data_IF_540941481698
#
_entry.id   IF_540941481698
#
_cell.length_a   1.000
_cell.length_b   1.000
_cell.length_c   1.000
_cell.angle_alpha   90.00
_cell.angle_beta   90.00
_cell.angle_gamma   90.00
#
_symmetry.space_group_name_H-M   'P 1'
#
loop_
_entity.id
_entity.type
_entity.pdbx_description
1 polymer ?
#
# COMPACT_ATOMS: atom_id res chain seq x y z
N UNK A 1 -50.82 67.68 -28.56
CA UNK A 1 -50.77 66.78 -29.54
C UNK A 1 -49.41 65.53 -28.53
N UNK A 2 -50.03 64.55 -28.10
CA UNK A 2 -50.17 63.30 -28.51
C UNK A 2 -49.26 63.19 -29.22
N UNK A 3 -47.89 62.24 -29.15
CA UNK A 3 -47.62 60.77 -28.84
C UNK A 3 -46.13 59.90 -29.10
N UNK A 4 -46.08 59.03 -28.27
CA UNK A 4 -44.90 58.49 -28.34
C UNK A 4 -44.14 58.61 -28.38
N UNK A 5 -43.41 58.64 -27.10
CA UNK A 5 -42.35 57.91 -26.26
C UNK A 5 -42.64 57.07 -26.30
N UNK A 6 -42.69 55.91 -26.70
CA UNK A 6 -43.10 54.57 -25.97
C UNK A 6 -42.16 54.55 -24.69
N UNK A 7 -41.93 55.49 -23.40
CA UNK A 7 -40.98 55.19 -22.19
C UNK A 7 -40.62 53.35 -22.56
N UNK A 8 -39.89 52.96 -22.99
CA UNK A 8 -39.49 51.40 -22.52
C UNK A 8 -39.14 51.35 -21.42
N UNK A 9 -39.91 51.21 -20.04
CA UNK A 9 -39.79 51.11 -19.00
C UNK A 9 -38.63 49.82 -18.53
N UNK A 10 -38.58 48.88 -19.58
CA UNK A 10 -37.51 47.69 -19.17
C UNK A 10 -36.01 48.09 -19.91
N UNK A 11 -35.96 48.99 -20.72
CA UNK A 11 -34.36 49.92 -20.90
C UNK A 11 -34.14 50.58 -19.88
N UNK A 12 -35.04 51.47 -19.06
CA UNK A 12 -35.00 52.22 -17.79
C UNK A 12 -34.46 51.60 -16.89
N UNK A 13 -35.13 50.30 -16.44
CA UNK A 13 -34.88 49.76 -15.45
C UNK A 13 -33.57 49.19 -15.50
N UNK A 14 -33.15 48.62 -16.97
CA UNK A 14 -31.95 47.89 -17.42
C UNK A 14 -30.75 48.87 -17.23
N UNK A 15 -31.02 50.37 -17.00
CA UNK A 15 -29.74 51.53 -16.63
C UNK A 15 -30.40 51.66 -15.49
N UNK A 16 -30.82 50.88 -14.11
CA UNK A 16 -31.30 52.31 -12.75
C UNK A 16 -30.14 52.22 -12.24
N UNK A 17 -28.96 51.19 -12.27
CA UNK A 17 -27.92 51.66 -11.60
C UNK A 17 -27.17 52.78 -12.29
N UNK A 18 -27.42 53.50 -13.50
CA UNK A 18 -27.10 54.58 -13.73
C UNK A 18 -27.84 56.10 -13.00
N UNK A 19 -28.85 55.74 -12.85
CA UNK A 19 -29.75 57.05 -11.95
C UNK A 19 -29.42 56.36 -10.25
N UNK A 20 -29.22 55.78 -10.15
CA UNK A 20 -28.71 55.21 -8.55
C UNK A 20 -27.25 56.04 -8.32
N UNK A 21 -26.27 56.09 -9.19
CA UNK A 21 -25.09 57.12 -9.14
C UNK A 21 -25.34 57.99 -8.78
N UNK A 22 -26.25 58.76 -9.84
CA UNK A 22 -26.48 60.10 -10.05
C UNK A 22 -27.47 60.90 -9.09
N UNK A 23 -28.13 59.91 -8.05
CA UNK A 23 -28.88 60.06 -6.98
C UNK A 23 -30.10 61.11 -7.59
N UNK A 24 -30.23 61.17 -8.93
CA UNK A 24 -31.68 61.22 -9.18
C UNK A 24 -32.45 60.76 -9.65
N UNK A 25 -32.91 59.79 -9.64
CA UNK A 25 -34.10 58.73 -9.51
C UNK A 25 -35.62 59.35 -9.40
N UNK A 26 -35.54 59.43 -7.99
CA UNK A 26 -36.64 60.63 -7.47
C UNK A 26 -37.26 61.69 -7.85
N UNK A 27 -36.23 62.33 -8.49
CA UNK A 27 -36.44 63.97 -9.21
C UNK A 27 -36.97 63.80 -10.37
N UNK A 28 -36.50 62.91 -11.35
CA UNK A 28 -36.82 62.59 -13.10
C UNK A 28 -37.73 62.12 -13.10
N UNK A 29 -38.45 60.91 -12.19
CA UNK A 29 -39.93 60.13 -12.73
C UNK A 29 -40.85 60.50 -11.82
N UNK A 30 -41.97 60.61 -12.33
CA UNK A 30 -43.02 60.41 -11.26
C UNK A 30 -43.37 59.17 -10.78
N UNK A 31 -43.85 59.29 -9.98
CA UNK A 31 -44.60 58.31 -9.03
C UNK A 31 -44.91 56.94 -9.75
N UNK A 32 -46.06 57.12 -11.15
CA UNK A 32 -46.40 56.08 -11.50
C UNK A 32 -45.49 55.48 -12.53
N UNK A 33 -44.25 56.63 -13.25
CA UNK A 33 -43.40 55.88 -13.72
C UNK A 33 -42.47 55.17 -12.60
N UNK A 34 -41.79 55.35 -11.62
CA UNK A 34 -40.82 55.18 -10.63
C UNK A 34 -41.77 53.59 -10.69
N UNK A 35 -43.37 53.41 -9.95
CA UNK A 35 -43.57 52.10 -9.31
C UNK A 35 -43.43 51.42 -11.31
N UNK A 36 -43.22 51.27 -12.09
CA UNK A 36 -43.04 50.47 -13.56
C UNK A 36 -41.79 50.38 -13.03
N UNK A 37 -41.63 51.01 -13.27
CA UNK A 37 -39.69 50.90 -13.60
C UNK A 37 -39.15 49.82 -12.16
N UNK A 38 -39.42 50.45 -11.48
CA UNK A 38 -39.44 49.54 -9.83
C UNK A 38 -39.47 48.15 -9.84
N UNK A 39 -40.75 47.30 -10.94
CA UNK A 39 -41.28 46.35 -11.15
C UNK A 39 -39.86 45.52 -11.93
N UNK A 40 -39.76 46.22 -12.81
CA UNK A 40 -39.13 45.77 -14.31
C UNK A 40 -37.58 45.58 -13.75
N UNK A 41 -37.11 45.83 -12.65
CA UNK A 41 -35.58 46.76 -12.18
C UNK A 41 -35.07 45.21 -11.14
N UNK A 42 -33.99 45.06 -11.47
CA UNK A 42 -33.31 44.01 -10.46
C UNK A 42 -32.30 44.56 -10.10
N UNK A 43 -32.32 44.27 -8.62
CA UNK A 43 -31.21 45.25 -7.81
C UNK A 43 -30.26 44.26 -7.35
N UNK A 44 -29.45 44.54 -6.78
CA UNK A 44 -28.62 44.40 -5.64
C UNK A 44 -28.97 44.72 -3.99
N UNK A 45 -28.57 44.05 -3.23
CA UNK A 45 -29.25 44.70 -2.28
C UNK A 45 -28.52 45.96 -1.94
N UNK A 46 -27.62 46.29 -2.41
CA UNK A 46 -27.02 47.42 -2.01
C UNK A 46 -27.28 48.00 -2.46
N UNK A 47 -27.64 48.44 -4.49
CA UNK A 47 -28.35 49.05 -4.99
C UNK A 47 -29.64 49.61 -4.24
N UNK A 48 -30.27 49.03 -4.29
CA UNK A 48 -31.66 48.69 -3.53
C UNK A 48 -31.56 49.50 -2.10
N UNK A 49 -30.71 49.15 -1.32
CA UNK A 49 -30.76 50.26 0.17
C UNK A 49 -30.12 51.67 -0.68
N UNK A 50 -29.21 51.91 -1.21
CA UNK A 50 -28.73 53.16 -1.74
C UNK A 50 -29.84 53.79 -2.49
N UNK A 51 -30.46 53.47 -3.39
CA UNK A 51 -31.92 53.80 -4.01
C UNK A 51 -33.22 54.31 -3.19
N UNK A 52 -33.33 53.35 -1.95
CA UNK A 52 -34.33 53.80 -1.02
C UNK A 52 -33.77 55.06 0.33
N UNK A 53 -32.37 54.92 0.29
CA UNK A 53 -32.09 56.09 1.03
C UNK A 53 -31.95 57.64 0.47
N UNK A 54 -31.79 57.45 -0.58
CA UNK A 54 -31.94 58.86 -1.66
C UNK A 54 -33.36 59.09 -1.67
N UNK A 55 -34.06 58.32 -1.39
CA UNK A 55 -35.63 58.98 -1.40
C UNK A 55 -36.13 59.46 -0.52
N UNK A 56 -35.71 60.04 0.82
CA UNK A 56 -35.87 60.70 2.19
C UNK A 56 -36.57 61.93 2.45
N UNK A 57 -35.95 62.65 1.31
CA UNK A 57 -36.41 64.15 0.88
C UNK A 57 -37.68 64.39 -0.49
N UNK A 58 -37.93 63.28 -0.87
CA UNK A 58 -38.47 63.57 -2.23
C UNK A 58 -40.19 62.83 -2.57
N UNK A 59 -39.63 61.31 -1.75
CA UNK A 59 -41.57 60.98 -1.58
C UNK A 59 -41.68 60.25 -0.19
N UNK A 60 -43.02 60.22 0.14
CA UNK A 60 -43.79 59.71 1.06
C UNK A 60 -43.49 58.17 1.92
N UNK A 61 -43.22 57.98 2.71
CA UNK A 61 -42.65 56.89 3.18
C UNK A 61 -43.87 55.71 2.45
N UNK A 62 -45.27 55.64 2.57
CA UNK A 62 -46.23 55.11 2.15
C UNK A 62 -46.34 54.85 0.56
N UNK A 63 -46.04 56.12 -0.22
CA UNK A 63 -46.00 56.16 -1.52
C UNK A 63 -44.09 55.34 -2.04
N UNK A 64 -43.31 55.18 -1.26
CA UNK A 64 -42.13 54.61 -1.46
C UNK A 64 -42.45 52.84 -1.16
N UNK A 65 -43.53 52.39 -0.07
CA UNK A 65 -43.71 51.37 -0.19
C UNK A 65 -44.49 50.90 -1.16
N UNK A 66 -45.26 51.85 -1.69
CA UNK A 66 -46.15 51.38 -3.29
C UNK A 66 -45.26 51.24 -3.89
N UNK A 67 -44.55 51.82 -4.41
CA UNK A 67 -43.41 52.31 -5.69
C UNK A 67 -42.55 50.81 -5.66
N UNK A 68 -41.73 50.17 -4.26
CA UNK A 68 -41.02 49.51 -4.18
C UNK A 68 -41.18 48.24 -4.01
N UNK A 69 -42.39 47.93 -3.44
CA UNK A 69 -43.38 46.75 -3.09
C UNK A 69 -43.20 45.41 -3.82
N UNK A 70 -43.28 45.60 -5.05
CA UNK A 70 -42.66 44.37 -6.43
C UNK A 70 -41.10 44.47 -6.70
N UNK A 71 -41.12 45.05 -6.23
CA UNK A 71 -39.17 45.24 -6.71
C UNK A 71 -38.16 43.70 -6.18
N UNK A 72 -37.44 42.90 -7.40
CA UNK A 72 -36.88 42.06 -7.30
C UNK A 72 -35.53 42.50 -6.79
N UNK A 73 -35.03 42.16 -5.62
CA UNK A 73 -33.43 42.17 -4.59
C UNK A 73 -32.91 40.58 -5.02
N UNK A 74 -31.91 40.66 -5.67
CA UNK A 74 -31.05 39.37 -5.36
C UNK A 74 -30.03 40.17 -3.97
N UNK A 75 -30.51 38.29 -3.43
CA UNK A 75 -29.84 38.51 -1.64
C UNK A 75 -28.91 37.66 -2.16
N UNK A 76 -27.43 37.92 -1.81
CA UNK A 76 -26.50 37.05 -1.90
C UNK A 76 -25.39 36.27 -0.46
N UNK A 77 -25.76 36.95 0.38
CA UNK A 77 -25.50 37.32 1.41
C UNK A 77 -26.76 37.25 3.23
N UNK A 78 -26.48 36.42 4.03
CA UNK A 78 -27.05 37.27 5.54
C UNK A 78 -27.25 38.44 5.77
N UNK A 79 -26.01 39.33 5.48
CA UNK A 79 -26.21 40.73 5.62
C UNK A 79 -26.87 41.10 4.45
N UNK A 80 -26.81 40.83 3.65
CA UNK A 80 -28.14 41.36 2.55
C UNK A 80 -29.35 41.74 2.90
N UNK A 81 -29.48 40.23 3.20
CA UNK A 81 -31.09 40.49 4.34
C UNK A 81 -31.35 41.61 5.45
N UNK A 82 -30.38 41.12 6.03
CA UNK A 82 -30.34 42.30 7.37
C UNK A 82 -29.97 43.66 6.92
N UNK A 83 -29.06 44.69 6.42
CA UNK A 83 -29.08 45.61 5.32
C UNK A 83 -30.52 46.33 4.88
N UNK A 84 -30.68 45.11 3.92
CA UNK A 84 -32.27 45.68 3.30
C UNK A 84 -33.30 45.86 4.11
N UNK A 85 -33.81 44.81 5.03
CA UNK A 85 -34.18 44.99 5.94
C UNK A 85 -34.56 46.12 6.80
N UNK A 86 -33.52 46.19 7.44
CA UNK A 86 -33.07 47.44 8.03
C UNK A 86 -33.52 49.03 7.30
N UNK A 87 -33.21 48.77 6.06
CA UNK A 87 -33.08 50.21 5.48
C UNK A 87 -35.04 50.27 4.91
N UNK A 88 -35.46 49.05 4.52
CA UNK A 88 -36.78 48.90 4.48
C UNK A 88 -37.46 49.54 5.54
N UNK A 89 -36.97 49.16 6.61
CA UNK A 89 -37.86 49.26 8.39
C UNK A 89 -37.82 50.83 8.43
N UNK A 90 -36.40 51.01 7.84
CA UNK A 90 -35.93 52.83 8.23
C UNK A 90 -36.92 53.65 7.19
N UNK A 91 -36.77 53.77 6.20
CA UNK A 91 -37.45 54.72 4.88
C UNK A 91 -38.86 54.31 4.84
N UNK A 92 -39.26 53.26 5.03
CA UNK A 92 -40.70 53.26 4.60
C UNK A 92 -41.55 52.85 6.12
N UNK A 93 -40.61 53.06 7.33
CA UNK A 93 -41.74 52.97 8.26
C UNK A 93 -41.96 52.04 8.76
N UNK A 94 -41.67 50.81 8.44
CA UNK A 94 -42.78 49.44 8.71
C UNK A 94 -42.22 48.85 10.18
N UNK A 95 -42.81 49.03 11.01
CA UNK A 95 -42.14 48.83 12.62
C UNK A 95 -42.41 47.26 13.02
N UNK A 96 -42.90 46.26 11.92
CA UNK A 96 -43.58 44.95 12.33
C UNK A 96 -41.93 44.35 11.74
N UNK A 97 -41.08 44.69 11.40
CA UNK A 97 -39.78 44.34 11.03
C UNK A 97 -38.81 44.42 12.40
N UNK A 98 -38.80 45.29 13.56
CA UNK A 98 -38.38 45.16 14.69
C UNK A 98 -38.01 43.41 15.16
N UNK A 99 -38.93 42.73 15.40
CA UNK A 99 -38.62 42.04 15.78
C UNK A 99 -38.15 40.72 14.80
N UNK A 100 -37.89 40.91 13.56
CA UNK A 100 -37.19 40.03 12.48
C UNK A 100 -36.05 40.65 12.21
N UNK A 101 -35.82 41.93 12.73
CA UNK A 101 -34.35 42.26 12.03
C UNK A 101 -33.37 42.08 13.62
N UNK A 102 -34.59 42.09 14.68
CA UNK A 102 -33.95 42.17 16.23
C UNK A 102 -32.92 40.40 16.38
N UNK A 103 -34.12 39.34 15.51
CA UNK A 103 -33.71 38.04 15.51
C UNK A 103 -32.99 37.70 14.74
N UNK A 104 -32.33 38.02 13.32
CA UNK A 104 -31.43 37.76 12.49
C UNK A 104 -30.18 38.60 12.98
N UNK A 105 -30.20 39.86 13.46
CA UNK A 105 -28.73 40.33 13.84
C UNK A 105 -28.22 39.27 15.16
N UNK A 106 -29.43 38.51 15.80
CA UNK A 106 -28.63 37.41 17.14
C UNK A 106 -28.34 36.42 16.06
N UNK A 107 -29.07 35.84 15.13
CA UNK A 107 -28.37 34.61 14.79
C UNK A 107 -27.04 35.11 13.86
N UNK A 108 -26.72 36.73 12.74
CA UNK A 108 -25.55 36.47 12.54
C UNK A 108 -24.86 36.66 13.55
N UNK A 109 -24.51 36.95 14.73
CA UNK A 109 -23.61 37.14 16.19
C UNK A 109 -23.19 34.86 16.34
N UNK A 110 -24.73 34.75 16.27
CA UNK A 110 -23.91 33.15 16.66
C UNK A 110 -23.28 32.25 15.50
N UNK A 111 -23.55 32.55 14.29
CA UNK A 111 -23.16 32.85 13.36
C UNK A 111 -21.69 32.88 13.42
N UNK A 112 -21.24 34.23 13.58
CA UNK A 112 -19.99 34.44 13.61
C UNK A 112 -19.39 34.16 14.79
N UNK A 113 -19.80 33.85 15.61
CA UNK A 113 -19.16 33.20 17.24
C UNK A 113 -18.87 31.35 16.66
N UNK A 114 -19.65 31.08 15.73
CA UNK A 114 -19.07 29.46 15.21
C UNK A 114 -18.25 29.36 14.48
N UNK A 115 -18.24 30.28 13.63
CA UNK A 115 -17.45 30.24 12.93
C UNK A 115 -15.58 30.32 12.74
N UNK A 116 -15.79 31.55 14.48
CA UNK A 116 -14.21 31.19 14.59
C UNK A 116 -13.97 30.15 15.72
N UNK A 117 -14.77 29.69 16.31
CA UNK A 117 -14.44 28.20 16.82
C UNK A 117 -14.06 27.25 15.73
N UNK A 118 -15.08 27.00 14.45
CA UNK A 118 -14.47 26.37 13.33
C UNK A 118 -13.19 26.27 13.10
N UNK A 119 -12.61 27.70 12.93
CA UNK A 119 -11.08 28.46 11.89
C UNK A 119 -10.24 27.70 13.15
N UNK A 120 -10.51 28.18 14.76
CA UNK A 120 -9.62 27.65 15.32
C UNK A 120 -9.63 26.06 15.78
N UNK A 121 -10.54 25.29 15.12
CA UNK A 121 -10.14 23.94 15.81
C UNK A 121 -9.64 23.28 14.32
N UNK A 122 -9.92 23.73 13.19
CA UNK A 122 -9.23 23.57 11.92
C UNK A 122 -7.80 23.78 12.01
N UNK A 123 -7.02 24.80 12.38
CA UNK A 123 -5.72 25.28 13.35
C UNK A 123 -5.45 24.30 13.77
N UNK A 124 -6.24 23.41 14.98
CA UNK A 124 -5.32 22.64 15.56
C UNK A 124 -5.54 21.10 15.30
N UNK A 125 -6.61 20.94 14.38
CA UNK A 125 -6.34 19.35 13.22
C UNK A 125 -4.71 19.61 12.56
N UNK A 126 -4.60 20.97 12.15
CA UNK A 126 -3.43 20.58 11.34
C UNK A 126 -2.17 20.81 11.56
N UNK A 127 -2.61 20.61 13.32
CA UNK A 127 -0.68 20.74 14.08
C UNK A 127 -0.90 19.47 14.42
N UNK A 128 -1.77 19.09 15.03
CA UNK A 128 -1.77 16.90 15.16
C UNK A 128 -1.63 16.39 13.99
N UNK A 129 -2.09 16.59 12.83
CA UNK A 129 -1.97 16.09 11.66
C UNK A 129 -0.53 15.98 10.94
N UNK A 130 0.28 17.25 11.04
CA UNK A 130 1.53 17.29 11.10
C UNK A 130 2.46 16.70 12.19
N UNK A 131 2.26 16.49 13.34
CA UNK A 131 2.81 15.86 14.82
C UNK A 131 2.75 14.67 14.57
N UNK A 132 1.67 14.02 14.12
CA UNK A 132 1.63 12.23 13.28
C UNK A 132 2.22 11.97 12.52
N UNK A 133 2.37 12.81 11.38
CA UNK A 133 3.29 12.56 10.31
C UNK A 133 4.45 12.62 10.73
N UNK A 134 5.22 13.18 11.22
CA UNK A 134 6.21 13.77 12.34
C UNK A 134 6.87 11.89 12.67
N UNK A 135 5.75 11.52 13.56
CA UNK A 135 5.86 10.30 14.75
C UNK A 135 6.15 9.03 13.55
N UNK A 136 5.20 8.84 12.62
CA UNK A 136 4.77 7.93 11.65
C UNK A 136 6.22 8.01 10.66
N UNK A 137 6.68 9.20 10.19
CA UNK A 137 8.31 8.64 9.65
C UNK A 137 9.24 8.18 11.14
N UNK A 138 9.30 8.58 12.32
CA UNK A 138 10.33 8.26 13.15
C UNK A 138 10.27 6.50 13.72
N UNK A 139 8.90 6.04 13.59
CA UNK A 139 8.54 4.85 13.63
C UNK A 139 8.56 4.02 12.32
N UNK A 140 8.58 4.27 11.13
CA UNK A 140 9.07 3.62 9.96
C UNK A 140 11.28 3.65 10.14
N UNK A 141 11.52 4.62 10.45
CA UNK A 141 12.91 4.76 10.57
C UNK A 141 13.32 3.81 11.46
N UNK A 142 12.62 3.81 13.01
CA UNK A 142 13.17 2.77 14.19
C UNK A 142 12.84 1.44 13.43
N UNK A 143 11.71 0.77 12.86
CA UNK A 143 11.41 -0.61 12.36
C UNK A 143 12.37 -1.01 11.37
N UNK A 144 13.40 -0.08 10.26
CA UNK A 144 14.23 -0.33 8.90
C UNK A 144 15.60 -0.74 10.09
N UNK A 145 15.99 0.09 11.15
CA UNK A 145 16.86 -0.03 12.26
C UNK A 145 16.74 -1.74 12.80
N UNK A 146 15.97 -1.94 13.67
CA UNK A 146 15.58 -3.21 14.31
C UNK A 146 15.55 -4.31 13.44
N UNK A 147 15.38 -4.55 12.10
CA UNK A 147 15.32 -5.20 11.01
C UNK A 147 16.73 -5.30 10.79
N UNK A 148 18.09 -4.08 10.83
CA UNK A 148 18.81 -4.77 10.43
C UNK A 148 19.84 -5.08 11.29
N UNK A 149 19.51 -4.92 12.77
CA UNK A 149 19.82 -5.51 14.23
C UNK A 149 19.94 -6.56 14.11
N UNK A 150 18.26 -7.30 13.87
CA UNK A 150 17.95 -8.59 14.29
C UNK A 150 18.91 -9.44 13.36
N UNK A 151 18.81 -9.03 12.06
CA UNK A 151 19.66 -9.58 10.55
C UNK A 151 21.32 -9.81 11.02
N UNK A 152 22.04 -8.72 11.82
CA UNK A 152 23.27 -8.83 12.29
C UNK A 152 23.63 -9.73 13.75
N UNK A 153 22.46 -9.53 14.43
CA UNK A 153 22.54 -10.37 15.72
C UNK A 153 22.20 -11.93 15.20
N UNK A 154 21.37 -12.24 14.50
CA UNK A 154 21.27 -14.26 13.90
C UNK A 154 22.17 -14.44 12.86
N UNK A 155 22.82 -13.21 12.23
CA UNK A 155 24.13 -13.60 11.32
C UNK A 155 25.56 -14.06 12.63
N UNK A 156 25.19 -13.24 13.63
CA UNK A 156 26.97 -13.46 14.57
C UNK A 156 26.73 -14.81 15.62
N UNK A 157 25.45 -14.95 15.71
CA UNK A 157 24.80 -16.49 16.54
C UNK A 157 25.63 -17.41 16.03
N UNK A 158 25.16 -17.26 14.45
CA UNK A 158 25.13 -18.81 13.48
C UNK A 158 26.79 -18.53 13.17
N UNK A 159 27.09 -17.46 13.43
CA UNK A 159 28.97 -17.66 12.90
C UNK A 159 29.78 -18.33 14.52
N UNK A 160 29.23 -17.84 15.01
CA UNK A 160 30.03 -18.69 16.72
C UNK A 160 29.51 -20.07 16.41
N UNK A 161 28.28 -20.36 15.95
CA UNK A 161 27.33 -21.73 15.94
C UNK A 161 28.42 -22.93 14.91
N UNK A 162 28.85 -21.87 14.13
CA UNK A 162 29.92 -22.39 12.76
C UNK A 162 31.21 -23.15 13.57
N UNK A 163 31.58 -22.29 14.42
CA UNK A 163 32.87 -22.44 15.32
C UNK A 163 32.67 -22.97 16.11
N UNK A 164 31.85 -23.68 16.66
CA UNK A 164 31.09 -24.50 17.62
C UNK A 164 31.30 -25.87 16.34
N UNK A 165 30.74 -26.05 16.08
CA UNK A 165 30.54 -27.47 15.13
C UNK A 165 31.74 -28.05 13.91
N UNK A 166 32.49 -26.67 14.03
CA UNK A 166 33.90 -27.45 13.17
C UNK A 166 34.74 -28.13 14.16
N UNK A 167 34.34 -27.94 15.35
CA UNK A 167 35.46 -28.67 16.42
C UNK A 167 34.62 -29.60 16.49
N UNK A 168 33.32 -30.21 17.04
CA UNK A 168 31.88 -31.08 16.79
C UNK A 168 32.55 -32.26 16.14
N UNK A 169 32.30 -33.74 16.54
CA UNK A 169 32.26 -34.50 15.78
C UNK A 169 30.76 -35.40 15.74
N UNK A 170 30.09 -34.43 16.31
CA UNK A 170 28.31 -35.03 16.40
C UNK A 170 27.96 -34.30 14.74
N UNK A 171 27.53 -35.40 13.79
CA UNK A 171 27.26 -35.45 12.73
C UNK A 171 25.30 -35.01 12.62
N UNK A 172 25.03 -35.33 14.03
CA UNK A 172 23.63 -34.82 13.67
C UNK A 172 23.35 -33.40 13.93
N UNK A 173 23.88 -33.01 15.05
CA UNK A 173 23.79 -31.47 15.11
C UNK A 173 24.35 -30.80 13.85
N UNK A 174 25.25 -31.03 13.39
CA UNK A 174 25.62 -30.28 12.06
C UNK A 174 24.94 -30.55 11.03
N UNK A 175 24.49 -31.85 10.72
CA UNK A 175 22.89 -32.12 9.55
C UNK A 175 21.76 -31.40 9.70
N UNK A 176 21.34 -30.95 11.14
CA UNK A 176 20.45 -29.85 11.75
C UNK A 176 20.49 -28.82 11.62
N UNK A 177 21.61 -28.50 12.04
CA UNK A 177 22.02 -26.67 11.69
C UNK A 177 21.76 -26.65 10.03
N UNK A 178 22.40 -27.67 9.39
CA UNK A 178 22.21 -27.54 7.78
C UNK A 178 20.18 -27.04 7.44
N UNK A 179 19.98 -28.07 7.71
CA UNK A 179 18.55 -28.24 7.45
C UNK A 179 17.72 -27.00 7.87
N UNK A 180 18.42 -26.69 9.65
CA UNK A 180 18.04 -25.23 9.81
C UNK A 180 18.00 -24.03 9.03
N UNK A 181 19.04 -23.96 9.08
CA UNK A 181 19.57 -22.49 8.16
C UNK A 181 18.92 -22.74 6.48
N UNK A 182 18.59 -23.94 6.17
CA UNK A 182 17.89 -24.42 4.62
C UNK A 182 16.22 -24.36 4.68
N UNK A 183 15.85 -24.44 5.89
CA UNK A 183 14.69 -24.07 5.97
C UNK A 183 14.40 -22.66 6.19
N UNK A 184 15.16 -21.75 6.69
CA UNK A 184 15.36 -20.64 6.70
C UNK A 184 15.86 -19.56 5.54
N UNK A 185 16.12 -20.07 4.65
CA UNK A 185 16.70 -19.56 3.47
C UNK A 185 18.02 -19.16 3.80
N UNK A 186 18.90 -19.07 4.49
CA UNK A 186 20.04 -18.21 5.12
C UNK A 186 21.15 -18.73 4.35
N UNK A 187 21.05 -18.88 3.08
CA UNK A 187 22.30 -18.98 1.74
C UNK A 187 23.54 -18.53 2.46
N UNK A 188 23.99 -16.95 2.76
CA UNK A 188 24.98 -16.83 2.82
C UNK A 188 25.80 -17.48 3.92
N UNK A 189 25.32 -17.79 5.11
CA UNK A 189 25.86 -18.90 6.22
C UNK A 189 25.48 -20.40 5.82
N UNK A 190 25.03 -20.95 4.52
CA UNK A 190 24.90 -22.11 4.00
C UNK A 190 26.68 -21.70 3.80
N UNK A 191 26.53 -21.16 2.35
CA UNK A 191 27.70 -21.30 2.06
C UNK A 191 28.87 -20.89 2.89
N UNK A 192 28.82 -20.13 4.29
CA UNK A 192 29.93 -20.26 4.55
C UNK A 192 30.45 -21.02 5.55
N UNK A 193 29.34 -22.21 6.15
CA UNK A 193 29.42 -23.31 6.74
C UNK A 193 30.07 -24.28 5.91
N UNK A 194 29.57 -24.40 4.28
CA UNK A 194 30.50 -25.24 3.41
C UNK A 194 32.01 -25.03 3.06
N UNK A 195 32.07 -23.63 3.29
CA UNK A 195 33.52 -23.07 3.07
C UNK A 195 34.69 -23.68 4.39
N UNK A 196 33.97 -23.38 5.53
CA UNK A 196 34.59 -24.15 6.60
C UNK A 196 34.65 -25.70 6.38
N UNK A 197 34.27 -26.00 5.54
CA UNK A 197 33.96 -27.52 5.02
C UNK A 197 32.73 -28.63 6.09
N UNK A 198 32.36 -27.94 7.21
CA UNK A 198 31.22 -28.45 7.83
C UNK A 198 30.43 -29.65 7.20
N UNK A 199 30.54 -29.25 5.88
CA UNK A 199 29.21 -30.70 5.26
C UNK A 199 30.05 -31.66 4.34
N UNK A 200 31.57 -31.59 4.95
CA UNK A 200 32.90 -32.82 4.33
C UNK A 200 32.92 -33.40 5.66
N UNK A 201 32.17 -33.53 7.10
CA UNK A 201 32.52 -34.18 8.10
C UNK A 201 31.28 -35.17 7.59
N UNK A 202 31.72 -36.59 7.85
CA UNK A 202 30.98 -38.12 7.96
C UNK A 202 30.59 -38.39 9.41
N UNK A 203 29.69 -39.16 9.19
CA UNK A 203 28.91 -39.85 10.17
C UNK A 203 29.84 -41.07 10.67
N UNK A 204 30.12 -41.14 11.96
CA UNK A 204 30.49 -41.98 12.79
C UNK A 204 30.20 -43.53 12.56
N UNK A 205 31.87 -44.10 12.50
CA UNK A 205 31.64 -45.34 12.08
C UNK A 205 30.94 -46.36 13.18
N UNK A 206 30.11 -46.01 13.35
CA UNK A 206 29.07 -47.34 14.53
C UNK A 206 28.85 -48.55 14.32
N UNK A 207 29.01 -49.40 12.90
CA UNK A 207 28.66 -50.71 12.52
C UNK A 207 29.33 -51.28 11.39
N UNK A 208 29.63 -52.34 11.02
CA UNK A 208 30.10 -52.99 9.63
C UNK A 208 29.17 -52.70 9.05
N UNK A 209 27.94 -52.00 8.67
CA UNK A 209 26.83 -51.56 7.24
C UNK A 209 26.55 -50.41 7.86
N UNK A 210 26.58 -49.49 8.66
CA UNK A 210 26.65 -47.99 8.46
C UNK A 210 27.96 -47.10 7.52
N UNK A 211 26.81 -46.99 6.18
CA UNK A 211 27.93 -46.40 5.12
C UNK A 211 28.25 -44.60 6.15
N UNK A 212 29.06 -44.65 6.32
CA UNK A 212 30.18 -43.20 6.55
C UNK A 212 29.88 -41.97 5.22
N UNK A 213 29.14 -40.96 6.09
CA UNK A 213 27.61 -40.36 4.61
C UNK A 213 28.16 -38.50 5.25
N UNK A 214 28.04 -37.90 4.40
CA UNK A 214 28.49 -36.22 4.43
C UNK A 214 26.97 -35.89 4.55
N UNK A 215 26.97 -34.95 4.80
CA UNK A 215 25.45 -33.65 5.04
C UNK A 215 25.22 -34.21 3.44
N UNK A 216 25.47 -34.14 2.52
CA UNK A 216 24.78 -34.21 1.01
C UNK A 216 24.15 -35.54 1.07
N UNK A 217 24.83 -36.76 0.97
CA UNK A 217 24.53 -38.03 1.63
C UNK A 217 23.63 -38.11 1.92
N UNK A 218 23.26 -37.72 3.19
CA UNK A 218 22.45 -37.71 4.62
C UNK A 218 20.84 -37.01 4.03
N UNK A 219 21.03 -35.56 3.52
CA UNK A 219 20.21 -35.02 2.44
C UNK A 219 19.36 -35.45 1.46
N UNK A 220 20.56 -36.13 0.82
CA UNK A 220 19.84 -37.01 -0.18
C UNK A 220 18.82 -38.35 -0.04
N UNK A 221 19.50 -38.95 1.08
CA UNK A 221 19.22 -40.01 1.48
C UNK A 221 17.83 -39.86 2.75
N UNK A 222 17.28 -38.83 2.81
CA UNK A 222 15.92 -38.62 3.66
C UNK A 222 15.78 -37.31 2.51
N UNK A 223 15.62 -37.44 1.14
CA UNK A 223 15.13 -36.72 0.47
C UNK A 223 14.53 -35.79 0.21
N UNK A 224 15.82 -34.25 1.22
CA UNK A 224 15.33 -33.32 2.00
C UNK A 224 15.86 -32.27 0.41
N UNK A 225 15.24 -32.70 -0.45
CA UNK A 225 15.25 -31.52 -1.85
C UNK A 225 15.72 -29.79 -1.50
N UNK A 226 15.44 -29.48 -0.79
CA UNK A 226 15.73 -28.39 -0.45
C UNK A 226 17.02 -27.93 -0.09
N UNK A 227 17.93 -28.61 1.36
CA UNK A 227 18.71 -28.64 1.33
C UNK A 227 19.58 -29.34 0.21
N UNK A 228 19.65 -30.17 -0.11
CA UNK A 228 20.18 -30.52 -1.29
C UNK A 228 20.30 -29.71 -2.39
N UNK A 229 19.66 -28.67 -3.24
CA UNK A 229 19.89 -27.76 -3.76
C UNK A 229 20.70 -26.66 -3.27
N UNK A 230 20.86 -26.53 -1.91
CA UNK A 230 20.77 -25.08 -0.82
C UNK A 230 22.88 -25.98 -1.05
N UNK A 231 22.61 -26.76 -0.95
CA UNK A 231 24.03 -27.02 -0.81
C UNK A 231 25.48 -27.29 -1.94
N UNK A 232 24.39 -27.72 -3.03
CA UNK A 232 24.98 -27.72 -4.28
C UNK A 232 25.00 -25.98 -4.60
N UNK A 233 24.05 -25.38 -4.83
CA UNK A 233 24.14 -23.38 -4.74
C UNK A 233 25.62 -23.32 -4.66
N UNK A 234 26.08 -24.07 -3.13
CA UNK A 234 26.71 -23.64 -2.34
C UNK A 234 28.29 -23.98 -2.52
N UNK A 235 28.45 -24.81 -3.60
CA UNK A 235 29.42 -25.33 -4.29
C UNK A 235 30.23 -26.82 -3.55
N UNK A 236 28.77 -27.19 -3.02
CA UNK A 236 29.27 -28.81 -2.70
C UNK A 236 29.53 -29.26 -3.54
N UNK A 237 30.42 -30.22 -3.55
CA UNK A 237 30.75 -31.26 -4.76
C UNK A 237 29.11 -32.46 -4.87
N UNK A 238 28.41 -32.50 -5.77
CA UNK A 238 27.67 -33.50 -6.57
C UNK A 238 28.12 -34.94 -6.87
N UNK A 239 29.39 -35.17 -6.64
CA UNK A 239 30.30 -36.34 -6.91
C UNK A 239 30.91 -36.36 -5.79
N UNK A 240 31.02 -36.35 -4.84
CA UNK A 240 31.35 -36.90 -3.44
C UNK A 240 30.89 -37.99 -3.13
N UNK A 241 32.02 -39.09 -2.50
CA UNK A 241 31.48 -40.17 -2.15
C UNK A 241 32.13 -40.41 -1.08
N UNK A 242 30.87 -41.52 -1.03
CA UNK A 242 30.96 -42.20 0.92
C UNK A 242 31.93 -43.17 0.97
N UNK A 243 32.43 -43.84 2.36
CA UNK A 243 33.18 -44.97 2.32
C UNK A 243 32.94 -46.20 1.29
N UNK A 244 31.79 -46.38 1.26
CA UNK A 244 31.31 -46.93 0.17
C UNK A 244 31.04 -46.68 -1.57
N UNK A 245 32.05 -45.14 -1.60
CA UNK A 245 31.99 -44.85 -3.23
C UNK A 245 30.82 -44.37 -3.57
N UNK A 246 29.16 -44.39 -2.29
CA UNK A 246 28.11 -44.35 -2.89
C UNK A 246 28.21 -42.47 -3.01
N UNK A 247 27.55 -42.37 -4.39
CA UNK A 247 27.47 -40.73 -4.70
C UNK A 247 26.13 -40.19 -4.37
N UNK A 248 25.92 -38.70 -3.97
CA UNK A 248 24.54 -38.39 -3.29
C UNK A 248 23.15 -39.31 -4.32
N UNK A 249 23.48 -39.49 -6.09
CA UNK A 249 22.65 -39.83 -7.23
C UNK A 249 22.48 -41.30 -6.47
N UNK A 250 23.27 -42.21 -6.00
CA UNK A 250 23.09 -43.28 -5.79
C UNK A 250 22.40 -43.72 -4.49
N UNK A 251 22.71 -42.72 -3.44
CA UNK A 251 22.12 -42.45 -1.85
C UNK A 251 20.44 -42.07 -2.11
N UNK A 252 20.16 -40.96 -3.12
CA UNK A 252 18.66 -40.81 -3.57
C UNK A 252 18.35 -41.74 -4.21
N UNK A 253 18.50 -42.63 -5.24
CA UNK A 253 17.85 -43.60 -5.63
C UNK A 253 17.69 -45.01 -5.11
N UNK A 254 18.51 -45.13 -4.36
CA UNK A 254 18.52 -46.50 -3.35
C UNK A 254 17.22 -46.22 -2.43
N UNK A 255 17.16 -45.07 -1.84
CA UNK A 255 16.13 -44.66 -1.21
C UNK A 255 14.54 -44.03 -1.63
N UNK A 256 14.55 -44.22 -2.81
CA UNK A 256 13.55 -43.84 -3.74
C UNK A 256 13.10 -42.06 -3.56
N UNK A 257 14.06 -40.88 -3.77
CA UNK A 257 13.62 -39.45 -3.95
C UNK A 257 13.61 -39.44 -4.87
N UNK A 258 12.46 -39.51 -5.74
CA UNK A 258 12.39 -38.93 -7.29
C UNK A 258 12.61 -37.58 -7.75
N UNK A 259 12.53 -36.82 -6.78
CA UNK A 259 12.84 -35.19 -7.25
C UNK A 259 14.03 -35.14 -6.93
N UNK A 260 14.59 -35.58 -5.65
CA UNK A 260 16.14 -35.20 -5.95
C UNK A 260 17.33 -35.70 -7.06
N UNK A 261 16.84 -36.97 -7.23
CA UNK A 261 17.22 -38.20 -8.54
C UNK A 261 17.03 -36.85 -9.53
N UNK A 262 16.17 -36.15 -9.93
CA UNK A 262 15.60 -35.81 -11.34
C UNK A 262 16.48 -34.45 -10.91
N UNK A 263 16.47 -33.57 -9.64
CA UNK A 263 17.61 -32.12 -9.96
C UNK A 263 19.12 -32.67 -9.91
N UNK A 264 19.17 -33.91 -9.34
CA UNK A 264 21.01 -34.42 -9.25
C UNK A 264 21.09 -34.52 -11.36
N UNK A 265 20.34 -35.28 -11.82
CA UNK A 265 20.34 -35.61 -12.91
C UNK A 265 20.42 -34.10 -13.81
N UNK A 266 20.01 -33.29 -13.60
CA UNK A 266 19.49 -31.65 -14.29
C UNK A 266 20.34 -31.38 -13.95
N UNK A 267 21.66 -31.39 -13.14
CA UNK A 267 22.54 -30.31 -12.83
C UNK A 267 23.60 -31.45 -12.96
N UNK A 268 23.53 -32.53 -13.93
CA UNK A 268 24.67 -33.26 -14.72
C UNK A 268 25.54 -34.55 -13.64
N UNK A 269 24.93 -35.01 -13.25
CA UNK A 269 25.54 -35.97 -11.66
C UNK A 269 25.69 -37.29 -12.47
N UNK A 270 26.64 -37.93 -12.31
CA UNK A 270 26.94 -38.95 -13.35
C UNK A 270 25.90 -40.15 -12.87
N UNK A 271 25.14 -40.24 -13.86
CA UNK A 271 23.88 -41.36 -13.95
C UNK A 271 24.29 -42.73 -14.50
N UNK A 272 25.89 -43.08 -14.28
CA UNK A 272 26.33 -44.16 -14.34
C UNK A 272 27.40 -44.50 -13.09
N UNK A 273 27.53 -43.72 -11.94
CA UNK A 273 28.51 -43.96 -11.22
C UNK A 273 28.88 -44.89 -10.90
N UNK A 274 29.27 -45.67 -10.11
CA UNK A 274 29.77 -46.88 -9.63
C UNK A 274 30.16 -46.80 -8.16
N UNK A 275 29.43 -48.08 -7.04
CA UNK A 275 29.63 -47.78 -5.96
C UNK A 275 30.60 -48.63 -5.59
N UNK A 276 31.36 -49.28 -4.36
CA UNK A 276 32.62 -50.05 -4.69
C UNK A 276 31.92 -51.49 -4.72
N UNK A 277 31.19 -51.70 -4.82
CA UNK A 277 30.48 -53.09 -5.39
C UNK A 277 30.21 -53.48 -6.61
N UNK A 278 30.38 -51.94 -7.80
CA UNK A 278 30.14 -51.87 -8.73
C UNK A 278 28.87 -51.31 -9.36
N UNK A 279 27.48 -51.59 -8.28
CA UNK A 279 26.33 -50.82 -8.75
C UNK A 279 26.12 -49.79 -9.03
N UNK A 280 25.45 -49.17 -10.03
CA UNK A 280 24.61 -47.83 -10.80
C UNK A 280 23.71 -47.42 -9.58
N UNK A 281 23.59 -46.04 -10.19
CA UNK A 281 22.09 -45.74 -9.25
C UNK A 281 20.56 -46.50 -9.97
N UNK A 282 20.78 -47.16 -11.13
CA UNK A 282 20.20 -48.12 -11.41
C UNK A 282 19.86 -49.60 -11.08
N UNK A 283 21.15 -50.07 -10.61
CA UNK A 283 21.45 -51.15 -9.65
C UNK A 283 20.69 -51.19 -8.54
N UNK A 284 21.31 -50.18 -7.50
CA UNK A 284 20.77 -50.26 -6.51
C UNK A 284 19.36 -49.59 -6.21
N UNK A 285 18.68 -48.50 -6.96
CA UNK A 285 17.13 -48.37 -6.82
C UNK A 285 16.38 -49.93 -7.29
N UNK A 286 17.21 -50.42 -8.20
CA UNK A 286 16.80 -52.04 -8.39
C UNK A 286 16.52 -52.91 -7.70
N UNK A 287 17.43 -52.79 -6.52
CA UNK A 287 18.06 -53.77 -5.51
C UNK A 287 17.39 -53.15 -4.50
N UNK A 288 16.25 -52.39 -4.47
CA UNK A 288 15.70 -51.51 -3.48
C UNK A 288 14.34 -51.27 -3.80
N UNK A 289 13.80 -51.79 -4.79
CA UNK A 289 12.36 -51.91 -5.65
C UNK A 289 11.60 -50.59 -5.85
N UNK A 290 12.64 -49.34 -6.07
CA UNK A 290 12.19 -48.21 -6.43
C UNK A 290 11.85 -47.90 -8.03
N UNK A 291 10.60 -48.54 -7.97
CA UNK A 291 10.13 -48.64 -9.42
C UNK A 291 10.06 -47.11 -9.71
N UNK A 292 9.90 -46.07 -9.58
CA UNK A 292 9.51 -44.90 -9.92
C UNK A 292 11.14 -44.44 -10.38
N UNK A 293 12.22 -44.93 -9.78
CA UNK A 293 13.57 -44.27 -10.10
C UNK A 293 14.14 -45.02 -11.33
N UNK A 294 13.77 -46.47 -11.13
CA UNK A 294 13.85 -47.59 -12.55
C UNK A 294 13.58 -46.84 -13.19
N UNK A 295 12.43 -46.59 -13.73
CA UNK A 295 10.99 -46.09 -14.97
C UNK A 295 12.48 -44.49 -15.38
N UNK A 296 12.52 -43.79 -14.32
CA UNK A 296 12.65 -42.25 -14.54
C UNK A 296 14.73 -42.62 -15.22
N UNK A 297 15.41 -43.29 -14.43
CA UNK A 297 16.51 -43.49 -15.13
C UNK A 297 16.67 -44.05 -16.34
N UNK A 298 16.00 -45.43 -16.48
CA UNK A 298 15.93 -45.99 -17.96
C UNK A 298 15.02 -44.52 -19.50
N UNK A 299 14.27 -43.84 -18.46
CA UNK A 299 14.00 -43.06 -19.48
C UNK A 299 15.09 -42.05 -20.13
N UNK A 300 16.25 -41.71 -19.02
CA UNK A 300 17.38 -40.56 -19.42
C UNK A 300 18.15 -41.40 -19.89
N UNK A 301 18.36 -43.11 -20.60
CA UNK A 301 19.30 -43.68 -21.35
C UNK A 301 20.63 -44.16 -20.21
N UNK A 302 19.70 -44.25 -18.82
CA UNK A 302 21.00 -44.90 -17.69
C UNK A 302 20.70 -46.86 -18.67
N UNK A 303 22.37 -46.95 -18.75
CA UNK A 303 22.77 -48.49 -19.17
C UNK A 303 21.91 -49.83 -18.16
N UNK A 304 21.32 -49.85 -18.78
CA UNK A 304 20.16 -51.07 -18.19
C UNK A 304 20.97 -52.28 -18.06
N UNK A 305 21.90 -52.44 -18.79
CA UNK A 305 23.09 -53.88 -19.44
C UNK A 305 24.27 -53.63 -18.46
N UNK A 306 23.85 -52.80 -17.68
CA UNK A 306 25.50 -52.23 -16.79
C UNK A 306 25.73 -53.62 -15.48
N UNK A 307 26.81 -53.93 -14.87
CA UNK A 307 26.92 -55.30 -14.14
C UNK A 307 27.79 -54.71 -13.13
N UNK A 308 27.37 -55.32 -12.11
CA UNK A 308 28.17 -54.95 -10.81
C UNK A 308 29.44 -56.09 -10.69
N UNK A 309 29.87 -56.04 -9.69
CA UNK A 309 30.86 -56.74 -9.53
C UNK A 309 30.93 -58.34 -9.39
N UNK A 310 29.63 -58.64 -9.22
CA UNK A 310 29.18 -60.30 -9.36
C UNK A 310 28.41 -60.68 -10.37
N UNK A 311 28.48 -59.35 -11.16
CA UNK A 311 28.12 -59.90 -12.92
C UNK A 311 26.25 -59.57 -13.04
N UNK A 312 25.91 -59.06 -11.83
CA UNK A 312 24.24 -59.21 -11.77
C UNK A 312 23.94 -57.33 -12.27
N UNK A 313 22.71 -57.84 -13.17
CA UNK A 313 22.32 -56.33 -13.99
C UNK A 313 20.82 -56.21 -13.26
N UNK A 314 20.58 -55.04 -13.43
CA UNK A 314 19.48 -54.08 -12.34
C UNK A 314 17.87 -55.13 -12.98
N UNK A 315 17.91 -56.19 -13.90
CA UNK A 315 16.68 -56.99 -13.90
C UNK A 315 16.64 -58.30 -13.12
N UNK A 316 17.41 -58.53 -12.20
CA UNK A 316 17.60 -60.26 -11.56
C UNK A 316 17.22 -59.81 -10.09
#
# INVERSE_FOLDING_TARGET
MSKDIIQNYEDIASRISDYIKEGNFFYIFEIEDIKKIMKNSNFTANDFVTLIEQSHHTIKANELYICTRNTNIHIQSFEDVISTLKSVKKYMKLGILNGIIDFLDQKAKEMSDSTEKIQKLQTELNKIQKQKQKSDNEIKSLQSQLNQINETTNQEAFLEKISELKKSDDFESIYNFFEELSSQGNQTIISKACEEGLWKKMTPKDSKYDESRNVLHEACKKGNLKLVKSLIECGCDKETRSYYDFTPLICASREGHLEVVKYLISIGADKEAKDSNGCTPLIQASNSGKHEIIKYLISIGADKEAKDQWGNTPLI
#
